data_IF_432330850826
#
_entry.id   IF_432330850826
#
_cell.length_a   1.000
_cell.length_b   1.000
_cell.length_c   1.000
_cell.angle_alpha   90.00
_cell.angle_beta   90.00
_cell.angle_gamma   90.00
#
_symmetry.space_group_name_H-M   'P 1'
#
loop_
_entity.id
_entity.type
_entity.pdbx_description
1 polymer ?
#
# COMPACT_ATOMS: atom_id res chain seq x y z
N UNK A 1 37.74 -24.61 -17.20
CA UNK A 1 36.41 -24.55 -17.35
C UNK A 1 35.69 -23.58 -16.71
N UNK A 2 35.17 -21.93 -16.94
CA UNK A 2 34.40 -21.69 -15.71
C UNK A 2 33.30 -21.78 -15.64
N UNK A 3 32.88 -22.09 -14.36
CA UNK A 3 31.38 -22.45 -14.16
C UNK A 3 30.64 -21.15 -14.07
N UNK A 4 29.23 -21.34 -14.65
CA UNK A 4 28.39 -20.21 -14.87
C UNK A 4 27.95 -19.52 -13.43
N UNK A 5 27.59 -18.57 -13.16
CA UNK A 5 26.97 -18.14 -11.79
C UNK A 5 25.72 -18.46 -11.79
N UNK A 6 25.21 -18.96 -10.65
CA UNK A 6 23.93 -19.20 -10.42
C UNK A 6 22.97 -17.71 -10.14
N UNK A 7 21.83 -17.77 -10.77
CA UNK A 7 20.90 -16.65 -10.89
C UNK A 7 20.59 -17.10 -9.36
N UNK A 8 20.49 -16.85 -8.67
CA UNK A 8 20.03 -16.62 -7.13
C UNK A 8 19.19 -15.72 -7.49
N UNK A 9 17.51 -15.82 -7.58
CA UNK A 9 16.31 -15.15 -7.15
C UNK A 9 16.36 -14.92 -5.64
N UNK A 10 16.97 -13.43 -5.07
CA UNK A 10 17.19 -13.11 -3.86
C UNK A 10 15.74 -12.90 -2.93
N UNK A 11 15.24 -13.98 -2.63
CA UNK A 11 13.92 -13.92 -1.66
C UNK A 11 14.25 -12.93 -0.39
N UNK A 12 13.13 -11.70 -0.65
CA UNK A 12 13.92 -10.56 0.33
C UNK A 12 13.51 -11.02 1.25
N UNK A 13 14.41 -10.93 2.39
CA UNK A 13 13.77 -11.96 4.28
C UNK A 13 13.52 -10.71 5.04
N UNK A 14 12.95 -10.96 5.93
CA UNK A 14 12.51 -10.82 6.79
C UNK A 14 13.83 -9.75 7.44
N UNK A 15 15.27 -10.27 7.46
CA UNK A 15 16.37 -9.94 7.86
C UNK A 15 17.36 -9.05 7.12
N UNK A 16 16.29 -8.58 5.77
CA UNK A 16 16.99 -7.89 5.09
C UNK A 16 16.35 -6.02 5.13
N UNK A 17 15.31 -6.47 6.13
CA UNK A 17 14.56 -5.20 6.69
C UNK A 17 14.97 -4.38 7.78
N UNK A 18 15.18 -2.79 8.07
CA UNK A 18 15.67 -1.88 9.15
C UNK A 18 14.08 -1.19 9.43
N UNK A 19 13.96 -0.76 10.76
CA UNK A 19 13.10 -0.05 11.22
C UNK A 19 12.93 1.07 10.21
N UNK A 20 11.56 1.65 10.05
CA UNK A 20 11.13 2.62 9.21
C UNK A 20 10.67 3.69 10.26
N UNK A 21 11.17 4.63 10.82
CA UNK A 21 10.61 5.76 11.51
C UNK A 21 10.02 6.91 10.83
N UNK A 22 10.38 6.79 9.99
CA UNK A 22 9.52 8.36 8.89
C UNK A 22 8.01 8.58 8.22
N UNK A 23 7.12 7.57 8.81
CA UNK A 23 5.81 7.38 8.97
C UNK A 23 5.32 9.10 9.16
N UNK A 24 4.81 9.80 8.44
CA UNK A 24 3.88 10.74 8.77
C UNK A 24 3.01 11.12 9.83
N UNK A 25 1.94 9.68 9.77
CA UNK A 25 1.26 9.22 10.49
C UNK A 25 1.43 7.55 10.42
N UNK A 26 1.41 6.69 11.45
CA UNK A 26 2.14 5.27 11.39
C UNK A 26 2.00 4.34 12.38
N UNK A 27 1.82 3.51 11.99
CA UNK A 27 1.69 2.06 12.84
C UNK A 27 3.27 1.91 13.81
N UNK A 28 3.03 1.58 14.81
CA UNK A 28 4.84 1.13 15.28
C UNK A 28 5.02 -0.29 14.62
N UNK A 29 6.38 -0.72 14.20
CA UNK A 29 6.90 -1.73 13.59
C UNK A 29 6.58 -1.59 12.07
N UNK A 30 6.13 -0.63 11.54
CA UNK A 30 6.59 -0.96 9.94
C UNK A 30 8.28 -0.77 9.73
N UNK A 31 9.23 -1.27 8.31
CA UNK A 31 10.01 -1.54 8.26
C UNK A 31 10.55 -1.53 6.82
N UNK A 32 11.64 -1.27 6.34
CA UNK A 32 11.56 -0.75 5.00
C UNK A 32 13.00 -1.44 4.54
N UNK A 33 13.38 -1.85 3.13
CA UNK A 33 14.64 -2.04 2.68
C UNK A 33 15.65 -0.81 2.67
N UNK A 34 16.91 -1.77 2.68
CA UNK A 34 18.22 -0.78 2.94
C UNK A 34 18.16 0.77 1.85
N UNK A 35 17.74 0.20 0.72
CA UNK A 35 17.22 1.69 -0.12
C UNK A 35 16.38 2.32 0.07
N UNK A 36 15.83 1.77 0.99
CA UNK A 36 14.25 3.01 1.51
C UNK A 36 13.38 2.64 0.37
N UNK A 37 13.41 1.72 -1.24
CA UNK A 37 12.08 1.52 -1.99
C UNK A 37 11.14 0.82 -1.56
N UNK A 38 11.41 -0.11 -0.69
CA UNK A 38 10.11 -0.83 -0.33
C UNK A 38 9.85 -0.53 1.13
N UNK A 39 8.43 -0.86 1.49
CA UNK A 39 8.00 -1.45 3.19
C UNK A 39 7.45 -2.32 3.12
N UNK A 40 7.68 -2.59 4.40
CA UNK A 40 7.09 -4.25 5.01
C UNK A 40 6.17 -3.56 6.25
N UNK A 41 5.22 -3.42 6.12
CA UNK A 41 4.17 -2.95 7.27
C UNK A 41 3.12 -4.14 7.89
N UNK A 42 3.67 -4.27 8.86
CA UNK A 42 2.83 -5.32 9.68
C UNK A 42 1.00 -5.04 9.44
N UNK A 43 0.38 -5.93 9.22
CA UNK A 43 -0.96 -6.12 8.47
C UNK A 43 -2.05 -7.09 8.78
N UNK A 44 -3.16 -7.04 8.78
CA UNK A 44 -3.88 -7.93 8.86
C UNK A 44 -3.77 -8.66 7.70
N UNK A 45 -4.63 -10.13 7.53
CA UNK A 45 -5.05 -11.26 6.24
C UNK A 45 -6.05 -10.10 5.84
N UNK A 46 -6.86 -9.64 5.89
CA UNK A 46 -7.93 -8.83 5.04
C UNK A 46 -7.30 -8.11 4.56
N UNK A 47 -6.41 -7.30 5.09
CA UNK A 47 -5.46 -5.84 4.43
C UNK A 47 -5.00 -6.43 3.07
N UNK A 48 -3.93 -7.81 3.04
CA UNK A 48 -3.75 -8.64 2.11
C UNK A 48 -4.39 -9.11 1.10
N UNK A 49 -6.03 -9.49 1.63
CA UNK A 49 -6.65 -9.95 0.90
C UNK A 49 -7.10 -8.86 -0.33
N UNK A 50 -7.24 -7.67 0.75
CA UNK A 50 -7.67 -6.51 -0.15
C UNK A 50 -6.69 -5.82 -1.29
N UNK A 51 -5.61 -5.96 -1.44
CA UNK A 51 -4.22 -5.66 -1.93
C UNK A 51 -4.43 -6.59 -3.06
N UNK A 52 -4.74 -8.13 -3.24
CA UNK A 52 -4.51 -8.91 -3.61
C UNK A 52 -5.80 -9.17 -5.07
N UNK A 53 -7.20 -8.53 -4.49
CA UNK A 53 -7.81 -8.61 -5.03
C UNK A 53 -7.91 -7.22 -5.75
N UNK A 54 -7.49 -6.29 -5.66
CA UNK A 54 -7.62 -4.85 -6.44
C UNK A 54 -6.96 -5.37 -7.84
N UNK A 55 -6.33 -6.44 -8.26
CA UNK A 55 -6.41 -6.36 -9.21
C UNK A 55 -7.35 -7.02 -10.39
N UNK A 56 -8.64 -7.12 -9.58
CA UNK A 56 -10.10 -6.91 -10.63
C UNK A 56 -10.36 -5.80 -11.08
N UNK A 57 -9.89 -4.85 -9.93
CA UNK A 57 -10.11 -3.09 -10.04
C UNK A 57 -8.94 -2.17 -10.55
N UNK A 58 -8.69 -2.28 -11.62
CA UNK A 58 -7.08 -1.59 -12.31
C UNK A 58 -7.18 -0.02 -12.18
N UNK A 59 -8.67 0.44 -12.19
CA UNK A 59 -8.64 2.27 -12.38
C UNK A 59 -8.35 2.33 -10.69
N UNK A 60 -8.94 1.59 -9.66
CA UNK A 60 -8.35 1.80 -8.32
C UNK A 60 -7.14 1.12 -8.06
N UNK A 61 -6.35 0.65 -8.48
CA UNK A 61 -5.04 0.06 -8.01
C UNK A 61 -4.30 1.21 -8.89
N UNK A 62 -4.42 1.95 -9.69
CA UNK A 62 -3.42 2.82 -9.56
C UNK A 62 -3.30 4.34 -8.85
N UNK A 63 -4.30 4.50 -8.14
CA UNK A 63 -4.28 4.79 -6.54
C UNK A 63 -3.55 4.04 -5.72
N UNK A 64 -3.41 2.78 -5.20
CA UNK A 64 -3.11 2.15 -4.47
C UNK A 64 -1.37 2.07 -4.65
N UNK A 65 -0.58 1.81 -3.05
CA UNK A 65 1.07 1.60 -3.63
C UNK A 65 0.77 0.32 -4.15
N UNK A 66 2.13 0.29 -4.61
CA UNK A 66 2.71 -1.09 -5.72
C UNK A 66 2.40 -1.81 -4.93
N UNK A 67 1.73 -3.30 -4.63
CA UNK A 67 1.82 -4.27 -4.04
C UNK A 67 2.61 -5.22 -4.55
N UNK A 68 3.78 -5.65 -3.95
CA UNK A 68 4.76 -6.76 -4.40
C UNK A 68 4.28 -8.15 -3.56
N UNK A 69 4.48 -7.83 -2.55
CA UNK A 69 3.83 -9.28 -2.11
C UNK A 69 3.67 -9.18 0.03
N UNK A 70 3.56 -10.67 0.41
CA UNK A 70 3.48 -10.80 1.50
C UNK A 70 4.57 -11.52 2.23
N UNK A 71 5.28 -10.92 4.00
CA UNK A 71 5.96 -11.77 4.39
C UNK A 71 5.47 -12.64 5.84
N UNK A 72 5.19 -13.80 5.81
CA UNK A 72 4.80 -14.24 6.80
C UNK A 72 5.73 -15.48 7.69
N UNK A 73 5.94 -14.90 9.30
CA UNK A 73 6.50 -15.79 10.14
C UNK A 73 6.39 -17.23 9.57
N UNK A 74 7.56 -18.08 10.34
CA UNK A 74 7.88 -19.21 9.91
C UNK A 74 7.31 -20.34 10.77
N UNK A 75 6.38 -19.83 11.89
CA UNK A 75 4.86 -20.24 12.47
C UNK A 75 3.87 -20.04 12.26
N UNK A 76 3.51 -19.42 11.29
CA UNK A 76 2.21 -19.36 10.44
C UNK A 76 2.10 -19.63 8.74
N UNK A 77 3.50 -19.93 8.43
CA UNK A 77 3.61 -20.69 7.31
C UNK A 77 3.41 -21.99 7.00
N UNK A 78 2.96 -22.74 7.63
CA UNK A 78 2.35 -23.88 7.97
C UNK A 78 0.84 -24.02 7.87
N UNK A 79 0.12 -23.11 8.79
CA UNK A 79 -1.22 -22.79 8.66
C UNK A 79 -1.59 -22.84 7.05
N UNK A 80 -0.64 -21.70 6.54
CA UNK A 80 -1.27 -20.95 5.41
C UNK A 80 -1.01 -22.12 4.25
N UNK A 81 0.16 -22.69 4.22
CA UNK A 81 0.25 -23.59 3.46
C UNK A 81 -1.02 -24.76 3.15
N UNK A 82 -1.01 -25.06 4.54
CA UNK A 82 -2.38 -26.23 4.61
C UNK A 82 -3.60 -25.54 4.31
N UNK A 83 -3.83 -24.56 4.28
CA UNK A 83 -5.25 -23.69 4.35
C UNK A 83 -5.47 -23.68 2.57
N UNK A 84 -3.77 -23.22 1.87
CA UNK A 84 -4.16 -22.79 0.46
C UNK A 84 -4.11 -24.15 -0.39
N UNK A 85 -3.65 -25.37 0.34
CA UNK A 85 -3.73 -26.82 -0.11
C UNK A 85 -5.02 -27.38 -0.36
N UNK A 86 -5.52 -27.41 0.77
CA UNK A 86 -7.39 -27.22 0.80
C UNK A 86 -8.06 -26.78 -0.30
N UNK A 87 -8.43 -25.69 -0.60
CA UNK A 87 -8.52 -24.68 -1.03
C UNK A 87 -8.45 -24.91 -3.09
N UNK A 88 -7.08 -25.31 -3.15
CA UNK A 88 -6.65 -26.26 -4.08
C UNK A 88 -6.71 -27.37 -4.71
N UNK A 89 -7.78 -28.09 -4.03
CA UNK A 89 -8.08 -29.62 -3.69
C UNK A 89 -6.92 -30.33 -3.39
N UNK A 90 -5.46 -29.98 -3.31
CA UNK A 90 -4.32 -30.47 -2.95
C UNK A 90 -4.48 -31.16 -1.61
N UNK A 91 -3.95 -32.83 -1.44
CA UNK A 91 -3.55 -33.13 0.44
C UNK A 91 -2.26 -33.13 0.44
N UNK A 92 -2.16 -32.02 1.32
CA UNK A 92 -1.02 -31.80 2.11
C UNK A 92 -1.02 -33.37 2.81
N UNK A 93 0.12 -34.12 2.58
CA UNK A 93 1.14 -35.63 2.19
C UNK A 93 2.12 -34.94 3.97
N UNK A 94 1.90 -35.59 4.79
CA UNK A 94 2.89 -35.23 5.84
C UNK A 94 4.31 -36.07 5.20
N UNK A 95 5.24 -35.15 5.27
CA UNK A 95 6.68 -35.44 4.89
C UNK A 95 6.86 -36.80 6.29
N UNK A 96 7.53 -38.06 5.11
CA UNK A 96 7.68 -38.92 5.42
C UNK A 96 8.43 -39.00 6.49
N UNK A 97 8.45 -39.36 7.92
CA UNK A 97 9.66 -39.43 9.35
C UNK A 97 9.24 -40.99 9.43
N UNK A 98 10.24 -41.67 9.59
CA UNK A 98 10.28 -42.82 10.06
C UNK A 98 9.22 -43.78 10.79
N UNK A 99 8.89 -45.23 10.20
CA UNK A 99 8.14 -45.92 10.31
C UNK A 99 9.06 -47.22 11.84
N UNK A 100 8.59 -46.90 12.74
CA UNK A 100 8.33 -48.95 14.13
C UNK A 100 7.73 -47.50 15.02
N UNK A 101 6.77 -48.64 15.53
CA UNK A 101 6.86 -49.87 15.64
C UNK A 101 5.05 -50.23 16.25
N UNK A 102 4.76 -51.68 15.81
CA UNK A 102 3.08 -51.92 15.62
C UNK A 102 2.57 -52.23 16.75
N UNK A 103 1.38 -51.72 17.53
CA UNK A 103 0.28 -52.27 18.09
C UNK A 103 -1.29 -51.78 17.92
N UNK A 104 -2.11 -52.76 17.51
CA UNK A 104 -3.24 -52.43 17.60
C UNK A 104 -3.47 -54.07 17.11
N UNK A 105 -4.87 -54.85 18.01
CA UNK A 105 -5.87 -54.21 18.24
C UNK A 105 -6.74 -54.87 19.31
N UNK A 106 -8.17 -54.55 19.77
CA UNK A 106 -9.34 -54.93 20.15
C UNK A 106 -10.39 -54.09 20.21
N UNK A 107 -11.36 -53.85 19.65
CA UNK A 107 -13.01 -53.69 19.60
C UNK A 107 -13.38 -53.14 20.23
N UNK A 108 -14.80 -52.42 20.57
CA UNK A 108 -15.69 -51.96 21.65
C UNK A 108 -16.20 -52.42 22.34
N UNK A 109 -17.47 -51.57 23.34
CA UNK A 109 -18.81 -51.80 23.56
C UNK A 109 -19.69 -50.53 22.94
N UNK A 110 -21.06 -50.69 23.13
CA UNK A 110 -22.06 -50.09 22.98
C UNK A 110 -22.98 -48.69 23.74
N UNK A 111 -23.29 -48.00 23.39
CA UNK A 111 -24.93 -47.33 23.90
C UNK A 111 -25.14 -46.50 24.74
N UNK A 112 -25.23 -45.79 25.27
CA UNK A 112 -25.76 -45.15 26.47
C UNK A 112 -26.47 -43.76 25.80
N UNK A 113 -27.70 -43.33 25.28
CA UNK A 113 -28.23 -42.45 25.06
C UNK A 113 -28.29 -41.02 26.22
N UNK A 114 -27.98 -40.25 25.93
CA UNK A 114 -28.16 -39.07 26.46
C UNK A 114 -28.72 -37.69 26.06
N UNK A 115 -29.83 -37.20 26.19
CA UNK A 115 -30.90 -36.12 25.24
C UNK A 115 -29.65 -34.84 25.36
N UNK A 116 -29.86 -34.10 24.42
CA UNK A 116 -29.42 -32.35 24.14
C UNK A 116 -29.85 -31.75 25.14
N UNK A 117 -28.75 -30.86 25.65
CA UNK A 117 -29.41 -30.13 26.90
C UNK A 117 -28.75 -29.14 26.18
N UNK A 118 -29.57 -27.89 26.23
CA UNK A 118 -29.06 -26.15 26.05
C UNK A 118 -28.10 -25.80 26.45
N UNK A 119 -27.22 -24.96 25.66
CA UNK A 119 -26.05 -24.37 26.70
C UNK A 119 -24.69 -24.16 25.72
N UNK A 120 -24.91 -23.69 24.46
CA UNK A 120 -23.65 -23.16 24.14
C UNK A 120 -22.92 -22.10 24.86
N UNK A 121 -21.55 -22.41 25.00
CA UNK A 121 -20.78 -21.05 26.58
C UNK A 121 -20.83 -20.02 25.17
N UNK A 122 -21.64 -18.86 25.53
CA UNK A 122 -21.55 -17.78 24.92
C UNK A 122 -19.83 -17.03 25.46
N UNK A 123 -19.55 -17.13 24.20
CA UNK A 123 -18.06 -16.54 23.92
C UNK A 123 -18.20 -14.75 24.85
N UNK A 124 -17.49 -15.41 26.29
CA UNK A 124 -16.99 -14.03 26.67
C UNK A 124 -16.39 -12.90 25.46
N UNK A 125 -17.03 -12.11 25.36
CA UNK A 125 -16.52 -10.83 23.82
C UNK A 125 -15.34 -10.35 25.16
N UNK A 126 -14.21 -10.59 24.30
CA UNK A 126 -13.09 -10.09 25.29
C UNK A 126 -13.08 -8.53 25.18
N UNK A 127 -12.86 -8.21 26.25
CA UNK A 127 -13.14 -6.63 26.46
C UNK A 127 -12.09 -5.70 25.31
N UNK A 128 -12.65 -5.06 24.34
CA UNK A 128 -11.95 -4.41 23.19
C UNK A 128 -10.41 -3.59 23.62
N UNK A 129 -9.10 -3.16 23.40
CA UNK A 129 -8.08 -3.01 23.96
C UNK A 129 -7.88 -2.42 22.32
N UNK A 130 -8.05 -1.02 22.69
CA UNK A 130 -7.54 -0.12 21.57
C UNK A 130 -5.80 -0.15 21.29
N UNK A 131 -5.30 -0.39 20.27
CA UNK A 131 -4.07 -0.45 19.75
C UNK A 131 -2.93 0.23 20.12
N UNK A 132 -3.87 1.69 20.50
CA UNK A 132 -2.88 3.04 20.64
C UNK A 132 -1.76 2.88 19.34
N UNK A 133 -1.58 2.63 18.40
CA UNK A 133 -0.81 2.90 17.11
C UNK A 133 0.35 2.03 17.58
N UNK A 134 0.44 0.85 18.55
CA UNK A 134 0.85 -0.59 19.15
C UNK A 134 1.17 -1.35 17.94
N UNK A 135 2.14 -2.11 17.62
CA UNK A 135 2.55 -3.13 16.86
C UNK A 135 1.79 -4.12 17.13
N UNK A 136 0.62 -4.72 15.79
CA UNK A 136 -0.07 -5.61 15.60
C UNK A 136 1.19 -6.60 15.17
N UNK A 137 0.95 -8.16 16.38
CA UNK A 137 1.79 -9.18 16.60
C UNK A 137 0.61 -10.20 15.51
N UNK A 138 0.89 -9.76 14.52
CA UNK A 138 0.38 -10.95 13.49
C UNK A 138 0.96 -11.78 12.98
N UNK A 139 2.18 -11.74 13.20
CA UNK A 139 3.64 -12.54 12.34
C UNK A 139 2.96 -12.31 10.50
N UNK A 140 2.88 -11.20 9.76
CA UNK A 140 2.28 -10.97 9.12
C UNK A 140 2.82 -9.76 8.20
N UNK A 141 3.45 -9.49 7.24
CA UNK A 141 3.47 -8.08 6.65
C UNK A 141 3.66 -8.04 5.93
N UNK A 142 2.38 -7.02 5.09
CA UNK A 142 2.08 -6.22 3.40
C UNK A 142 3.51 -5.71 3.49
N UNK A 143 3.97 -6.04 1.62
CA UNK A 143 5.32 -5.64 1.14
C UNK A 143 4.99 -4.74 0.40
N UNK A 144 4.87 -3.57 0.03
CA UNK A 144 4.56 -2.42 -0.11
C UNK A 144 5.64 -1.29 -1.31
N UNK A 145 5.41 -0.98 -2.37
CA UNK A 145 6.17 0.63 -2.92
C UNK A 145 6.60 1.49 -1.63
N UNK A 146 7.50 2.28 -1.71
CA UNK A 146 7.63 3.60 -0.58
C UNK A 146 7.19 4.45 -1.52
N UNK A 147 5.86 5.38 -1.49
CA UNK A 147 5.69 6.33 -2.43
C UNK A 147 6.25 7.31 -2.37
N UNK A 148 7.01 7.30 -1.45
CA UNK A 148 8.10 8.70 -1.01
C UNK A 148 9.35 8.71 -1.41
N UNK A 149 9.85 7.27 -2.04
CA UNK A 149 11.05 6.98 -2.63
C UNK A 149 11.08 8.09 -3.76
N UNK A 150 12.34 8.31 -4.65
CA UNK A 150 12.59 9.10 -6.13
C UNK A 150 12.41 11.02 -5.04
N UNK A 151 11.89 11.29 -4.42
CA UNK A 151 11.74 12.60 -3.92
C UNK A 151 13.08 12.72 -2.86
N UNK A 152 13.77 14.17 -3.45
CA UNK A 152 14.80 14.32 -2.78
C UNK A 152 14.60 15.13 -0.87
N UNK A 153 13.34 15.63 -0.80
CA UNK A 153 12.98 16.45 0.17
C UNK A 153 11.41 16.20 0.39
N UNK A 154 11.09 15.42 0.38
CA UNK A 154 9.74 14.52 0.64
C UNK A 154 8.74 15.22 1.79
N UNK A 155 7.63 15.92 1.40
CA UNK A 155 6.88 16.57 2.02
C UNK A 155 5.65 15.48 2.66
N UNK A 156 5.37 15.04 3.26
CA UNK A 156 4.08 13.66 3.34
C UNK A 156 3.09 14.12 4.13
N UNK A 157 1.67 14.04 4.19
CA UNK A 157 0.54 14.61 4.66
C UNK A 157 -0.04 12.97 4.32
N UNK A 158 -0.83 12.77 5.58
CA UNK A 158 -1.81 12.03 5.86
C UNK A 158 -3.16 12.42 6.28
N UNK A 159 -4.31 11.90 5.50
CA UNK A 159 -5.55 12.39 5.40
C UNK A 159 -6.58 11.15 5.75
N UNK A 160 -6.96 11.14 7.01
CA UNK A 160 -8.08 10.15 7.14
C UNK A 160 -9.24 10.64 6.54
N UNK A 161 -10.06 9.48 6.06
CA UNK A 161 -11.25 9.48 5.09
C UNK A 161 -12.54 9.28 5.99
N UNK A 162 -13.55 9.63 6.05
CA UNK A 162 -14.73 9.08 6.18
C UNK A 162 -15.04 9.86 7.26
N UNK A 163 -16.62 10.15 7.54
CA UNK A 163 -17.50 11.02 8.72
C UNK A 163 -17.84 9.75 9.43
N UNK A 164 -17.61 8.59 9.60
CA UNK A 164 -18.31 6.93 10.05
C UNK A 164 -16.38 6.25 9.69
N UNK A 165 -16.29 6.45 10.83
CA UNK A 165 -14.87 5.85 11.50
C UNK A 165 -14.41 3.86 11.69
N UNK A 166 -15.66 3.51 11.42
CA UNK A 166 -15.57 2.31 12.10
C UNK A 166 -16.16 1.17 11.29
N UNK A 167 -16.30 -0.07 10.79
CA UNK A 167 -16.56 -0.97 9.85
C UNK A 167 -17.74 -1.53 10.60
N UNK A 168 -18.96 -2.06 9.99
CA UNK A 168 -20.19 -3.10 10.34
C UNK A 168 -19.95 -4.01 11.59
N UNK A 169 -18.86 -4.55 11.36
CA UNK A 169 -18.68 -5.49 12.19
C UNK A 169 -17.66 -5.38 13.67
N UNK A 170 -17.41 -3.84 13.53
CA UNK A 170 -16.10 -3.21 14.98
C UNK A 170 -17.09 -3.39 16.52
N UNK A 171 -16.85 -3.62 17.52
CA UNK A 171 -17.14 -4.38 18.65
C UNK A 171 -18.39 -2.84 19.02
N UNK A 172 -18.84 -2.89 20.29
CA UNK A 172 -19.55 -1.45 20.32
C UNK A 172 -19.01 -0.70 20.98
N UNK A 173 -17.97 -0.81 21.86
CA UNK A 173 -17.07 0.09 22.62
C UNK A 173 -16.31 0.68 21.42
N UNK A 174 -15.47 -0.16 20.76
CA UNK A 174 -14.64 0.25 19.23
C UNK A 174 -15.50 1.52 18.33
N UNK A 175 -16.56 1.17 18.40
CA UNK A 175 -17.38 2.66 17.68
C UNK A 175 -17.87 3.62 18.34
N UNK A 176 -18.03 3.60 19.62
CA UNK A 176 -18.52 4.66 20.62
C UNK A 176 -17.56 5.46 20.37
N UNK A 177 -16.01 5.04 20.93
CA UNK A 177 -14.77 5.66 20.72
C UNK A 177 -14.44 6.23 19.41
N UNK A 178 -14.67 6.04 18.78
CA UNK A 178 -14.83 5.95 17.14
C UNK A 178 -15.97 7.26 16.79
N UNK A 179 -17.09 7.15 17.39
CA UNK A 179 -17.85 7.76 16.85
C UNK A 179 -17.21 9.43 18.11
N UNK A 180 -16.67 9.46 19.12
CA UNK A 180 -16.09 10.34 19.41
C UNK A 180 -15.12 11.01 19.25
N UNK A 181 -14.00 10.40 18.58
CA UNK A 181 -13.24 10.86 17.31
C UNK A 181 -13.43 11.82 16.51
N UNK A 182 -15.06 10.77 15.92
CA UNK A 182 -15.89 11.61 14.62
C UNK A 182 -16.05 13.08 14.77
N UNK A 183 -16.69 13.03 16.18
CA UNK A 183 -17.51 14.09 16.65
C UNK A 183 -16.37 15.36 16.80
N UNK A 184 -15.57 15.18 17.28
CA UNK A 184 -14.57 15.67 18.67
C UNK A 184 -13.72 16.52 17.20
N UNK A 185 -13.42 16.13 15.76
CA UNK A 185 -12.48 16.36 14.55
C UNK A 185 -13.58 16.79 13.45
N UNK A 186 -13.05 17.01 12.26
CA UNK A 186 -13.43 17.43 11.06
C UNK A 186 -14.04 16.55 9.98
N UNK A 187 -13.55 15.20 11.02
CA UNK A 187 -14.04 13.81 10.15
C UNK A 187 -15.97 13.90 9.94
N UNK A 188 -16.29 14.50 11.24
CA UNK A 188 -17.99 14.48 11.12
C UNK A 188 -18.72 15.57 10.03
N UNK A 189 -17.61 16.63 9.89
CA UNK A 189 -18.08 17.61 9.45
C UNK A 189 -18.00 17.65 7.96
N UNK A 190 -16.57 17.20 7.73
CA UNK A 190 -16.40 17.91 6.22
C UNK A 190 -15.53 15.79 5.86
N UNK A 191 -15.99 14.67 6.24
CA UNK A 191 -15.78 13.60 6.12
C UNK A 191 -14.12 13.37 5.93
N UNK A 192 -13.02 14.28 6.46
CA UNK A 192 -11.92 13.90 6.34
C UNK A 192 -11.38 14.49 7.74
N UNK A 193 -9.53 14.17 7.97
CA UNK A 193 -8.95 14.68 9.32
C UNK A 193 -7.68 14.55 8.80
N UNK A 194 -7.41 15.61 9.30
CA UNK A 194 -5.38 15.34 9.08
C UNK A 194 -5.13 14.57 10.20
N UNK A 195 -4.29 12.99 9.73
CA UNK A 195 -3.85 12.65 10.78
C UNK A 195 -2.15 12.71 11.24
N UNK A 196 -1.30 13.68 10.32
CA UNK A 196 0.11 13.46 10.65
C UNK A 196 0.41 14.26 9.11
N UNK A 197 1.88 15.37 9.46
CA UNK A 197 2.42 15.64 8.02
C UNK A 197 3.62 15.43 8.74
N UNK A 198 4.72 15.36 7.35
CA UNK A 198 6.22 15.80 7.61
C UNK A 198 6.31 16.76 6.57
N UNK A 199 6.71 18.02 7.16
CA UNK A 199 6.55 18.87 6.25
C UNK A 199 8.92 19.37 6.24
N UNK A 200 9.06 19.56 5.29
CA UNK A 200 10.55 20.19 4.69
C UNK A 200 10.35 21.80 5.16
N UNK A 201 11.31 22.54 5.66
CA UNK A 201 11.05 23.74 6.19
C UNK A 201 12.58 24.49 5.62
N UNK A 202 13.18 23.28 5.17
CA UNK A 202 14.96 23.90 4.81
C UNK A 202 15.38 23.86 6.35
N UNK A 203 17.11 23.91 6.31
CA UNK A 203 18.05 24.04 7.47
C UNK A 203 18.59 25.80 7.35
N UNK A 204 18.20 26.51 8.75
CA UNK A 204 18.82 27.42 8.84
C UNK A 204 20.19 27.62 8.71
N UNK A 205 20.85 27.50 8.10
CA UNK A 205 22.74 27.39 7.93
C UNK A 205 23.54 26.49 7.86
N UNK A 206 24.98 26.03 6.92
CA UNK A 206 25.51 24.82 8.19
C UNK A 206 25.32 23.38 7.77
N UNK A 207 25.01 22.70 6.72
CA UNK A 207 26.25 21.89 6.13
C UNK A 207 25.41 20.63 5.37
N UNK A 208 25.30 21.09 4.16
CA UNK A 208 24.79 20.74 2.73
C UNK A 208 25.94 19.59 2.51
N UNK A 209 26.37 18.66 3.43
CA UNK A 209 27.77 17.39 3.02
C UNK A 209 26.71 16.03 2.44
N UNK A 210 25.22 15.87 1.64
CA UNK A 210 24.63 15.27 1.41
C UNK A 210 23.84 16.20 0.12
N UNK A 211 24.20 15.56 -1.13
CA UNK A 211 23.49 15.78 -2.46
C UNK A 211 21.98 15.25 -2.17
N UNK A 212 21.55 14.12 -1.10
CA UNK A 212 20.94 13.65 -0.78
C UNK A 212 20.72 13.63 0.74
N UNK A 213 19.56 14.34 1.41
CA UNK A 213 19.57 13.93 2.60
C UNK A 213 18.71 12.83 2.40
N UNK A 214 19.68 11.40 3.25
CA UNK A 214 18.86 9.92 3.12
C UNK A 214 17.54 10.36 3.79
N UNK A 215 16.33 10.82 3.55
CA UNK A 215 14.64 10.56 4.02
C UNK A 215 14.70 9.64 4.92
N UNK A 216 15.53 8.62 4.48
CA UNK A 216 15.96 7.19 5.43
C UNK A 216 16.57 6.79 6.45
N UNK A 217 17.52 7.85 6.51
CA UNK A 217 18.63 8.01 7.75
C UNK A 217 18.03 7.10 9.12
N UNK A 218 18.38 6.47 9.02
CA UNK A 218 17.51 5.58 10.34
C UNK A 218 18.40 5.73 12.06
N UNK A 219 18.32 7.16 12.27
CA UNK A 219 18.60 7.92 13.91
C UNK A 219 17.33 7.65 14.53
N UNK A 220 16.85 7.08 14.70
CA UNK A 220 15.99 6.43 16.15
C UNK A 220 15.28 8.10 16.66
N UNK A 221 13.85 8.36 15.93
CA UNK A 221 13.88 9.34 16.15
C UNK A 221 12.83 9.48 17.74
N UNK A 222 13.37 10.01 18.54
CA UNK A 222 13.27 9.90 20.06
C UNK A 222 11.53 10.11 20.29
N UNK A 223 11.23 9.30 21.26
CA UNK A 223 9.95 9.79 21.79
C UNK A 223 8.53 10.61 21.08
N UNK A 224 7.49 10.18 21.10
CA UNK A 224 6.13 11.55 20.46
C UNK A 224 6.78 12.27 21.78
N UNK A 225 6.93 13.82 21.21
CA UNK A 225 7.27 15.04 21.89
C UNK A 225 5.12 15.12 22.94
N UNK A 226 5.19 15.74 23.60
CA UNK A 226 3.94 16.48 23.95
C UNK A 226 2.68 16.48 22.82
N UNK A 227 1.41 15.80 23.32
CA UNK A 227 0.74 16.09 22.54
C UNK A 227 -0.07 17.30 21.54
N UNK A 228 0.63 16.99 20.41
CA UNK A 228 0.39 18.62 19.44
C UNK A 228 1.48 19.11 19.38
N UNK A 229 2.55 18.77 19.73
CA UNK A 229 4.04 19.58 19.80
C UNK A 229 4.50 19.34 18.51
N UNK A 230 5.23 20.24 17.91
CA UNK A 230 5.83 20.43 16.48
C UNK A 230 6.79 20.04 16.57
N UNK A 231 7.51 18.77 16.18
CA UNK A 231 8.57 18.60 16.56
C UNK A 231 10.13 19.00 14.94
N UNK A 232 11.15 19.66 15.84
CA UNK A 232 11.49 20.58 14.35
C UNK A 232 12.79 19.67 14.41
N UNK A 233 13.43 18.96 13.30
CA UNK A 233 14.77 18.23 13.47
C UNK A 233 14.98 17.80 12.04
N UNK A 234 16.28 17.95 11.43
CA UNK A 234 16.89 17.67 10.34
C UNK A 234 16.10 18.73 9.31
N UNK A 235 15.91 19.73 8.98
CA UNK A 235 15.15 20.54 8.37
C UNK A 235 13.89 20.41 8.58
N UNK A 236 13.30 19.32 8.58
CA UNK A 236 11.68 18.99 8.96
C UNK A 236 10.68 19.32 10.10
N UNK A 237 9.41 19.86 9.66
CA UNK A 237 8.89 19.69 11.40
C UNK A 237 7.75 18.66 11.17
N UNK A 238 7.63 18.23 12.05
CA UNK A 238 6.52 16.85 11.75
C UNK A 238 5.74 17.46 12.91
N UNK A 239 4.18 17.05 12.42
CA UNK A 239 3.43 17.03 13.17
C UNK A 239 2.26 15.75 13.36
N UNK A 240 1.68 16.10 14.73
CA UNK A 240 1.67 14.14 15.04
C UNK A 240 0.11 14.12 14.61
N UNK A 241 -0.65 13.50 15.01
CA UNK A 241 -2.38 13.20 15.22
C UNK A 241 -3.10 14.52 16.24
N UNK A 242 -2.75 14.96 17.12
CA UNK A 242 -3.31 15.82 18.32
C UNK A 242 -3.40 17.29 17.46
N UNK A 243 -2.13 17.44 16.66
CA UNK A 243 -2.30 18.65 15.58
C UNK A 243 -3.29 18.55 14.94
N UNK A 244 -3.42 17.53 14.20
CA UNK A 244 -4.31 17.60 12.98
C UNK A 244 -6.19 17.35 14.11
N UNK A 245 -6.03 16.64 14.95
CA UNK A 245 -7.04 17.10 16.08
C UNK A 245 -7.57 18.51 16.32
N UNK A 246 -7.08 18.90 16.13
CA UNK A 246 -7.35 20.19 17.20
C UNK A 246 -8.07 21.30 15.74
N UNK A 247 -8.36 21.11 14.79
CA UNK A 247 -8.65 22.01 13.49
C UNK A 247 -10.15 21.56 13.54
N UNK A 248 -10.90 22.67 13.11
CA UNK A 248 -12.80 22.22 13.18
C UNK A 248 -12.56 23.31 11.32
N UNK A 249 -13.99 23.03 10.88
CA UNK A 249 -14.31 23.67 9.77
C UNK A 249 -13.87 24.87 9.07
N UNK A 250 -13.46 25.58 9.93
CA UNK A 250 -13.35 26.83 9.64
C UNK A 250 -11.53 27.10 9.38
N UNK A 251 -10.73 25.84 10.73
CA UNK A 251 -9.20 26.75 10.89
C UNK A 251 -8.87 25.44 9.89
N UNK A 252 -9.08 24.23 10.01
CA UNK A 252 -8.28 22.75 8.76
C UNK A 252 -7.60 23.38 7.12
N UNK A 253 -8.21 25.08 7.05
CA UNK A 253 -7.19 25.22 5.71
C UNK A 253 -6.22 25.94 6.35
N UNK A 254 -5.64 26.07 7.21
CA UNK A 254 -4.48 26.41 7.98
C UNK A 254 -3.42 25.38 7.86
N UNK A 255 -4.09 24.16 8.15
CA UNK A 255 -3.58 22.84 8.01
C UNK A 255 -2.93 22.48 6.57
N UNK A 256 -3.46 23.21 5.92
CA UNK A 256 -3.10 22.26 4.16
C UNK A 256 -2.31 23.52 3.70
N UNK A 257 -2.53 25.04 4.70
CA UNK A 257 -1.38 25.61 4.33
C UNK A 257 -0.09 25.68 4.52
N UNK A 258 -0.03 25.13 5.67
CA UNK A 258 1.39 25.01 6.61
C UNK A 258 1.78 23.48 5.96
N UNK A 259 1.01 22.53 5.37
CA UNK A 259 1.61 21.19 4.50
C UNK A 259 2.71 22.08 3.04
N UNK A 260 1.70 22.96 2.61
CA UNK A 260 2.16 23.75 1.29
C UNK A 260 3.44 24.47 1.57
N UNK A 261 3.76 25.06 2.76
CA UNK A 261 4.85 26.16 3.04
C UNK A 261 6.08 25.56 2.51
N UNK A 262 6.27 24.65 1.97
CA UNK A 262 7.57 23.97 1.81
C UNK A 262 7.60 24.28 0.34
N UNK A 263 6.69 23.89 -0.47
CA UNK A 263 6.27 24.78 -1.66
C UNK A 263 6.56 26.02 -2.44
N UNK A 264 6.10 26.88 -1.08
CA UNK A 264 5.86 28.18 -0.92
C UNK A 264 7.56 28.98 -0.74
N UNK A 265 8.53 27.90 -0.40
CA UNK A 265 10.12 28.42 0.14
C UNK A 265 11.09 29.12 -1.23
N UNK A 266 10.80 29.38 -2.22
CA UNK A 266 11.55 29.62 -3.30
C UNK A 266 11.27 31.25 -3.99
N UNK A 267 11.99 31.31 -4.82
CA UNK A 267 12.06 32.50 -6.13
C UNK A 267 10.65 32.33 -6.14
N UNK A 268 9.95 31.23 -6.88
CA UNK A 268 8.69 31.47 -7.26
C UNK A 268 7.82 30.24 -6.20
N UNK A 269 7.14 30.82 -6.06
CA UNK A 269 5.79 30.23 -5.24
C UNK A 269 4.76 29.39 -5.97
N UNK A 270 5.65 28.28 -5.91
CA UNK A 270 5.06 26.58 -6.44
C UNK A 270 3.96 26.56 -5.54
N UNK A 271 3.25 26.64 -4.22
CA UNK A 271 1.93 26.37 -3.80
C UNK A 271 1.10 26.41 -4.13
N UNK A 272 0.26 26.96 -5.00
CA UNK A 272 -0.63 26.81 -6.25
C UNK A 272 -0.51 25.97 -7.20
N UNK A 273 0.50 25.71 -7.52
CA UNK A 273 0.82 24.96 -8.62
C UNK A 273 0.44 23.78 -8.54
N UNK A 274 0.96 23.45 -7.03
CA UNK A 274 0.53 21.67 -6.22
C UNK A 274 -0.50 21.83 -5.62
N UNK A 275 -0.80 22.71 -5.44
CA UNK A 275 -2.29 22.48 -4.82
C UNK A 275 -3.14 22.15 -5.99
N UNK A 276 -3.19 23.06 -6.73
CA UNK A 276 -4.24 22.66 -8.53
C UNK A 276 -3.82 21.18 -8.79
N UNK A 277 -2.68 20.66 -9.14
CA UNK A 277 -2.33 19.50 -9.18
C UNK A 277 -2.68 18.36 -8.64
N UNK A 278 -2.66 18.70 -7.18
CA UNK A 278 -3.59 17.63 -5.94
C UNK A 278 -5.10 17.42 -6.18
N UNK A 279 -5.43 19.06 -6.29
CA UNK A 279 -7.10 18.71 -6.87
C UNK A 279 -7.04 17.87 -7.95
N UNK A 280 -6.61 17.87 -9.20
CA UNK A 280 -6.62 17.27 -10.37
C UNK A 280 -7.06 15.98 -10.03
N UNK A 281 -5.99 15.35 -9.34
CA UNK A 281 -5.77 14.09 -9.08
C UNK A 281 -6.98 13.45 -7.82
N UNK A 282 -7.17 14.50 -6.83
CA UNK A 282 -7.92 13.87 -6.02
C UNK A 282 -9.51 13.99 -6.99
N UNK A 283 -9.51 14.75 -8.21
CA UNK A 283 -10.91 14.68 -8.69
C UNK A 283 -11.04 13.26 -9.54
N UNK A 284 -9.37 12.55 -10.06
CA UNK A 284 -9.68 11.82 -10.93
C UNK A 284 -10.08 10.26 -9.52
N UNK A 285 -9.00 10.71 -8.74
CA UNK A 285 -9.81 9.67 -7.70
C UNK A 285 -10.92 9.59 -6.94
N UNK A 286 -11.73 10.93 -6.97
CA UNK A 286 -13.15 10.85 -6.99
C UNK A 286 -13.57 9.94 -7.82
N UNK A 287 -13.75 10.17 -9.20
CA UNK A 287 -14.38 9.33 -10.17
C UNK A 287 -14.30 8.05 -10.64
N UNK A 288 -13.08 7.47 -9.92
CA UNK A 288 -13.07 6.45 -10.03
C UNK A 288 -13.92 5.84 -8.50
N UNK A 289 -13.68 6.34 -7.74
CA UNK A 289 -14.33 5.80 -6.09
C UNK A 289 -15.57 5.89 -6.48
N UNK A 290 -16.36 6.99 -7.43
CA UNK A 290 -17.64 6.83 -7.83
C UNK A 290 -18.38 5.69 -8.89
N UNK A 291 -17.05 4.67 -9.49
CA UNK A 291 -17.72 3.56 -10.21
C UNK A 291 -17.19 2.49 -9.64
N UNK A 292 -16.31 2.54 -8.65
CA UNK A 292 -16.20 1.56 -7.54
C UNK A 292 -16.51 1.33 -6.59
N UNK A 293 -17.46 -0.43 -6.30
CA UNK A 293 -18.45 -0.50 -5.10
C UNK A 293 -17.62 -1.27 -4.09
N UNK A 294 -17.00 -0.13 -3.26
CA UNK A 294 -16.56 -0.76 -1.77
C UNK A 294 -17.06 0.09 -0.77
N UNK A 295 -16.23 -0.73 0.30
CA UNK A 295 -16.13 0.14 1.82
C UNK A 295 -14.60 -0.11 2.61
N UNK A 296 -14.59 0.95 2.52
CA UNK A 296 -13.57 1.91 3.28
C UNK A 296 -13.75 2.31 4.87
N UNK A 297 -12.77 2.02 5.59
CA UNK A 297 -13.24 2.89 6.93
C UNK A 297 -11.78 2.52 7.61
N UNK A 298 -11.92 4.21 7.84
CA UNK A 298 -10.39 4.24 8.65
C UNK A 298 -9.12 4.23 7.59
N UNK A 299 -9.54 4.44 6.72
CA UNK A 299 -8.27 4.86 5.07
C UNK A 299 -8.07 5.81 5.05
N UNK A 300 -7.03 6.04 4.45
CA UNK A 300 -6.39 7.50 4.36
C UNK A 300 -5.90 7.75 2.83
N UNK A 301 -5.92 9.31 2.60
CA UNK A 301 -5.31 9.58 1.27
C UNK A 301 -3.65 10.03 1.67
N UNK A 302 -2.86 9.10 1.35
CA UNK A 302 -1.22 10.01 1.41
C UNK A 302 -0.81 10.67 0.07
N UNK A 303 -0.45 12.07 0.72
CA UNK A 303 -0.02 12.97 -0.14
C UNK A 303 1.69 12.85 -0.23
N UNK A 304 2.61 13.01 -1.22
CA UNK A 304 3.92 13.57 -1.47
C UNK A 304 3.87 14.44 -1.96
N UNK A 305 4.74 15.49 -1.75
CA UNK A 305 5.57 16.46 -3.32
C UNK A 305 6.85 16.30 -2.76
N UNK A 306 7.43 17.25 -4.05
CA UNK A 306 9.07 17.53 -3.42
C UNK A 306 8.96 18.77 -3.28
N UNK A 307 9.93 18.77 -2.36
CA UNK A 307 10.31 20.09 -1.28
C UNK A 307 11.37 21.09 -1.76
N UNK A 308 12.54 20.12 -2.22
CA UNK A 308 13.57 20.75 -2.98
C UNK A 308 13.47 20.99 -4.37
N UNK A 309 13.60 22.24 -4.68
CA UNK A 309 13.16 23.27 -5.12
C UNK A 309 13.82 22.78 -6.51
N UNK A 310 15.47 22.63 -6.57
CA UNK A 310 16.05 22.02 -7.73
C UNK A 310 15.40 20.89 -8.66
N UNK A 311 14.95 19.79 -7.26
CA UNK A 311 14.76 18.45 -7.90
C UNK A 311 13.37 18.90 -8.58
N UNK A 312 12.15 20.07 -7.68
CA UNK A 312 11.06 20.23 -8.23
C UNK A 312 11.03 20.72 -9.41
N UNK A 313 11.86 21.57 -9.89
CA UNK A 313 12.14 22.13 -11.10
C UNK A 313 12.33 21.11 -12.09
N UNK A 314 13.66 20.10 -12.14
CA UNK A 314 13.85 19.32 -13.06
C UNK A 314 12.58 18.08 -13.14
N UNK A 315 11.92 18.00 -12.00
CA UNK A 315 10.88 16.90 -12.55
C UNK A 315 9.63 17.18 -13.63
N UNK A 316 9.51 18.61 -13.22
CA UNK A 316 8.11 19.72 -14.16
C UNK A 316 9.11 19.82 -15.36
N UNK A 317 10.20 19.69 -15.87
CA UNK A 317 11.00 19.85 -17.19
C UNK A 317 10.95 18.49 -17.64
N UNK A 318 11.28 17.81 -16.98
CA UNK A 318 10.93 16.31 -17.19
C UNK A 318 9.55 15.70 -18.09
N UNK A 319 8.77 16.17 -16.97
CA UNK A 319 7.04 15.90 -16.87
C UNK A 319 6.20 16.87 -18.46
N UNK A 320 7.12 17.59 -18.98
CA UNK A 320 7.19 18.42 -20.02
C UNK A 320 7.17 17.91 -21.30
N UNK A 321 8.71 17.01 -21.36
CA UNK A 321 9.26 16.53 -22.42
C UNK A 321 9.28 15.08 -22.20
N UNK A 322 8.43 14.22 -21.42
CA UNK A 322 7.68 13.41 -21.65
C UNK A 322 6.17 13.15 -22.88
N UNK A 323 6.47 12.82 -23.76
CA UNK A 323 5.30 12.97 -24.59
C UNK A 323 3.89 12.68 -23.81
N UNK A 324 3.22 13.81 -24.66
CA UNK A 324 1.50 13.13 -23.42
C UNK A 324 0.79 11.48 -23.45
N UNK A 325 0.16 11.11 -22.71
CA UNK A 325 0.02 9.49 -22.67
C UNK A 325 -0.52 9.21 -23.90
N UNK A 326 -0.15 8.10 -24.87
CA UNK A 326 -0.62 8.17 -26.31
C UNK A 326 -2.13 7.64 -26.08
N UNK A 327 -3.12 8.47 -26.36
CA UNK A 327 -4.44 8.25 -26.63
C UNK A 327 -4.24 6.69 -27.06
N UNK A 328 -5.62 5.46 -26.75
CA UNK A 328 -5.40 4.42 -27.19
C UNK A 328 -6.48 3.95 -28.53
N UNK A 329 -5.96 5.22 -28.90
CA UNK A 329 -6.78 5.24 -30.68
C UNK A 329 -5.90 5.85 -31.69
N UNK A 330 -4.87 5.86 -31.90
CA UNK A 330 -3.86 5.37 -32.68
C UNK A 330 -2.87 4.58 -32.49
N UNK A 331 -2.95 2.98 -32.82
CA UNK A 331 -1.78 1.82 -33.40
C UNK A 331 -1.57 2.42 -34.73
N UNK A 332 -0.38 2.74 -34.68
CA UNK A 332 0.28 2.90 -35.98
C UNK A 332 1.19 1.56 -35.57
N UNK A 333 0.71 0.51 -36.56
CA UNK A 333 1.98 -0.76 -36.69
C UNK A 333 3.23 -0.20 -36.85
N UNK A 334 4.16 -0.25 -35.81
CA UNK A 334 5.66 -0.77 -35.97
C UNK A 334 5.84 -2.21 -36.14
N UNK A 335 5.56 -2.84 -37.30
CA UNK A 335 6.04 -3.82 -37.53
C UNK A 335 7.11 -3.83 -36.94
N UNK A 336 7.53 -4.54 -35.76
CA UNK A 336 8.72 -5.52 -35.61
C UNK A 336 8.80 -6.80 -35.55
N UNK A 337 8.76 -7.05 -37.08
CA UNK A 337 8.99 -8.77 -37.51
C UNK A 337 9.66 -9.39 -36.46
N UNK A 338 9.49 -10.14 -35.43
CA UNK A 338 9.87 -11.04 -35.08
C UNK A 338 9.97 -12.34 -35.56
N UNK A 339 11.07 -12.74 -36.39
CA UNK A 339 11.20 -13.77 -37.30
C UNK A 339 11.38 -14.80 -35.99
N UNK A 340 10.63 -16.03 -35.71
CA UNK A 340 10.80 -17.06 -34.94
C UNK A 340 11.40 -18.03 -36.16
N UNK A 341 12.00 -18.49 -35.93
CA UNK A 341 12.84 -19.80 -36.42
C UNK A 341 11.61 -20.98 -36.58
N UNK A 342 11.72 -20.83 -38.13
CA UNK A 342 10.54 -21.92 -38.80
C UNK A 342 10.94 -23.87 -37.69
N UNK A 343 11.87 -24.22 -37.27
CA UNK A 343 11.93 -25.10 -36.99
C UNK A 343 11.31 -25.43 -35.31
N UNK A 344 11.25 -24.35 -34.81
CA UNK A 344 10.24 -24.65 -33.28
C UNK A 344 9.19 -25.10 -32.81
N UNK A 345 8.41 -24.94 -33.80
CA UNK A 345 7.23 -25.55 -33.64
C UNK A 345 6.47 -26.31 -33.99
N UNK A 346 6.19 -27.20 -33.37
CA UNK A 346 5.76 -28.73 -33.39
C UNK A 346 4.15 -29.06 -33.20
N UNK A 347 3.48 -29.32 -34.09
CA UNK A 347 1.81 -29.24 -33.83
C UNK A 347 1.87 -30.94 -32.99
N UNK A 348 0.93 -30.59 -32.15
CA UNK A 348 0.59 -32.16 -31.19
C UNK A 348 -0.97 -31.93 -30.99
N UNK A 349 -1.27 -33.30 -31.24
CA UNK A 349 -2.84 -33.44 -30.91
C UNK A 349 -3.49 -33.60 -29.83
N UNK A 350 -4.13 -32.63 -28.71
CA UNK A 350 -4.18 -33.25 -27.90
C UNK A 350 -5.91 -33.68 -27.46
N UNK A 351 -6.26 -34.93 -26.68
CA UNK A 351 -7.07 -35.42 -26.80
C UNK A 351 -7.63 -35.35 -25.06
N UNK A 352 -8.59 -34.26 -24.99
CA UNK A 352 -9.16 -34.18 -23.71
C UNK A 352 -10.33 -34.97 -24.06
N UNK A 353 -10.70 -35.48 -22.69
CA UNK A 353 -12.30 -36.38 -22.56
C UNK A 353 -13.28 -36.27 -22.73
N UNK A 354 -13.83 -35.20 -24.03
CA UNK A 354 -15.03 -34.82 -24.57
C UNK A 354 -14.63 -34.73 -26.03
N UNK A 355 -14.77 -35.83 -26.96
CA UNK A 355 -15.01 -36.23 -28.10
C UNK A 355 -14.46 -34.83 -29.44
N UNK A 356 -13.55 -33.65 -29.10
CA UNK A 356 -13.86 -32.66 -30.16
C UNK A 356 -12.04 -32.53 -30.17
N UNK A 357 -11.59 -33.02 -31.36
CA UNK A 357 -9.62 -32.50 -31.46
C UNK A 357 -9.31 -31.03 -30.96
N UNK A 358 -8.81 -30.40 -30.34
CA UNK A 358 -7.86 -29.11 -30.53
C UNK A 358 -6.46 -29.43 -30.64
N UNK A 359 -6.06 -28.68 -31.49
CA UNK A 359 -4.27 -28.14 -31.57
C UNK A 359 -3.68 -27.53 -30.34
N UNK A 360 -2.45 -28.09 -30.13
CA UNK A 360 -1.97 -27.19 -29.37
C UNK A 360 -0.50 -26.91 -29.95
N UNK A 361 0.26 -25.91 -29.68
CA UNK A 361 1.73 -25.38 -30.16
C UNK A 361 2.89 -25.83 -28.99
N UNK A 362 3.42 -26.53 -29.29
CA UNK A 362 4.64 -26.78 -28.07
C UNK A 362 5.69 -26.18 -28.67
N UNK A 363 5.94 -25.07 -27.66
CA UNK A 363 7.11 -24.11 -27.96
C UNK A 363 8.55 -24.63 -27.34
N UNK A 364 8.86 -25.38 -27.98
CA UNK A 364 10.46 -25.88 -27.43
C UNK A 364 11.42 -24.51 -27.25
N UNK A 365 11.54 -23.94 -26.59
CA UNK A 365 12.59 -23.02 -25.90
C UNK A 365 13.98 -23.55 -25.87
N UNK A 366 14.62 -23.67 -26.58
CA UNK A 366 16.07 -23.63 -26.16
C UNK A 366 17.11 -22.74 -25.59
N UNK A 367 17.16 -22.56 -24.17
CA UNK A 367 17.80 -21.49 -23.72
C UNK A 367 19.26 -21.32 -24.26
N UNK A 368 19.44 -21.82 -25.39
CA UNK A 368 21.59 -21.60 -26.12
C UNK A 368 21.24 -20.26 -26.78
N UNK A 369 19.60 -20.43 -27.80
CA UNK A 369 19.47 -19.16 -28.64
C UNK A 369 18.87 -18.26 -28.39
N UNK A 370 19.03 -17.76 -27.43
CA UNK A 370 17.71 -16.82 -26.74
C UNK A 370 19.73 -15.85 -26.93
N UNK A 371 19.81 -14.99 -28.09
CA UNK A 371 20.45 -13.33 -28.02
C UNK A 371 20.06 -12.49 -27.46
N UNK A 372 20.33 -12.24 -26.32
CA UNK A 372 19.59 -10.98 -25.45
C UNK A 372 20.21 -9.65 -26.42
N UNK A 373 19.47 -8.46 -25.92
CA UNK A 373 19.74 -7.55 -26.71
C UNK A 373 20.58 -7.02 -26.11
N UNK A 374 21.42 -6.38 -26.67
CA UNK A 374 22.77 -5.80 -25.83
C UNK A 374 22.21 -5.09 -24.23
N UNK A 375 22.82 -5.19 -23.63
CA UNK A 375 22.81 -4.83 -22.19
C UNK A 375 23.57 -3.04 -22.72
N UNK A 376 21.78 -2.21 -23.09
CA UNK A 376 22.05 -0.95 -22.91
C UNK A 376 21.75 -0.78 -21.89
N UNK A 377 22.70 -0.50 -20.61
CA UNK A 377 23.25 0.03 -18.80
C UNK A 377 22.01 1.46 -18.94
N UNK A 378 21.01 1.63 -19.64
CA UNK A 378 20.29 2.64 -19.02
C UNK A 378 19.39 2.24 -17.78
N UNK A 379 20.04 2.26 -16.46
CA UNK A 379 19.56 2.12 -15.68
C UNK A 379 18.16 3.26 -15.68
N UNK A 380 16.26 2.41 -15.49
CA UNK A 380 15.91 3.12 -15.84
C UNK A 380 15.54 3.93 -14.59
N UNK A 381 15.98 5.35 -14.53
CA UNK A 381 16.37 6.36 -14.00
C UNK A 381 14.82 6.51 -13.59
N UNK A 382 13.95 6.47 -12.41
CA UNK A 382 12.69 6.21 -11.95
C UNK A 382 12.35 8.25 -12.47
N UNK A 383 11.44 8.57 -12.89
CA UNK A 383 10.93 9.57 -14.03
C UNK A 383 10.66 10.52 -12.19
N UNK A 384 11.24 11.41 -12.30
CA UNK A 384 11.03 12.50 -11.10
C UNK A 384 10.11 13.12 -11.18
N UNK A 385 9.34 12.88 -10.06
CA UNK A 385 7.82 13.12 -9.73
C UNK A 385 7.57 14.69 -9.21
N UNK A 386 6.78 15.31 -9.60
CA UNK A 386 6.62 16.40 -8.69
C UNK A 386 5.54 16.06 -6.80
N UNK A 387 4.90 15.23 -7.62
CA UNK A 387 4.00 14.89 -6.02
C UNK A 387 3.73 13.58 -6.61
N UNK A 388 3.05 13.04 -5.67
CA UNK A 388 2.22 11.20 -5.63
C UNK A 388 0.90 11.06 -5.13
N UNK A 389 -0.09 10.89 -5.28
CA UNK A 389 -1.18 10.53 -4.25
C UNK A 389 -1.41 9.30 -3.84
N UNK A 390 -1.74 8.59 -3.08
CA UNK A 390 -2.13 6.52 -2.71
C UNK A 390 -3.11 6.97 -1.63
N UNK A 391 -4.40 6.15 -2.07
CA UNK A 391 -5.02 5.79 -0.99
C UNK A 391 -4.44 4.48 -0.08
N UNK A 392 -4.35 4.49 1.16
CA UNK A 392 -3.47 3.69 2.08
C UNK A 392 -4.67 3.20 3.36
N UNK A 393 -4.43 2.04 3.93
CA UNK A 393 -4.63 1.61 5.59
C UNK A 393 -6.53 0.79 5.19
N UNK A 394 -5.44 -0.47 3.87
CA UNK A 394 -6.90 -1.39 3.84
C UNK A 394 -7.18 -2.23 5.20
N UNK A 395 -6.84 -2.35 5.95
CA UNK A 395 -6.97 -2.91 7.20
C UNK A 395 -9.06 -3.18 7.44
N UNK A 396 -9.40 -2.73 7.50
CA UNK A 396 -10.99 -2.43 7.10
C UNK A 396 -11.92 -2.05 5.74
N UNK A 397 -11.08 -2.61 4.90
CA UNK A 397 -11.71 -2.46 3.02
C UNK A 397 -12.18 -3.84 2.74
N UNK A 398 -13.27 -3.31 2.02
CA UNK A 398 -14.02 -4.80 1.35
C UNK A 398 -14.70 -4.17 0.38
N UNK A 399 -14.65 -5.09 -1.08
CA UNK A 399 -15.34 -5.23 -2.19
C UNK A 399 -17.01 -5.29 -2.02
N UNK A 400 -17.81 -4.39 -2.47
CA UNK A 400 -19.26 -4.68 -2.16
C UNK A 400 -20.22 -4.22 -3.31
N UNK A 401 -20.11 -5.67 -4.63
CA UNK A 401 -20.58 -5.30 -5.02
C UNK A 401 -22.39 -5.00 -5.05
N UNK A 402 -22.99 -4.00 -6.17
CA UNK A 402 -24.36 -3.64 -5.80
C UNK A 402 -24.48 -3.27 -4.74
N UNK A 403 -23.95 -2.56 -4.09
CA UNK A 403 -23.78 -1.48 -2.94
C UNK A 403 -24.00 0.04 -3.10
N UNK A 404 -23.76 0.38 -4.43
CA UNK A 404 -23.32 1.73 -4.56
C UNK A 404 -22.31 1.82 -4.22
N UNK A 405 -21.66 3.45 -4.35
CA UNK A 405 -20.59 3.96 -4.12
C UNK A 405 -20.08 3.59 -2.76
N UNK A 406 -19.53 4.43 -1.99
CA UNK A 406 -19.01 4.31 -0.98
C UNK A 406 -18.87 6.14 -0.36
N UNK A 407 -20.08 6.29 -0.20
CA UNK A 407 -20.48 7.79 0.12
C UNK A 407 -20.14 8.22 1.33
N UNK A 408 -19.62 7.57 1.92
CA UNK A 408 -18.66 7.42 3.24
C UNK A 408 -17.67 8.35 3.11
N UNK A 409 -16.73 7.76 1.99
CA UNK A 409 -15.09 7.92 2.57
C UNK A 409 -15.41 9.46 0.65
N UNK A 410 -16.29 9.08 0.07
CA UNK A 410 -16.46 10.12 -1.42
C UNK A 410 -17.00 11.71 -0.46
N UNK A 411 -17.57 11.48 0.49
CA UNK A 411 -17.68 13.13 1.33
C UNK A 411 -15.90 13.38 1.07
N UNK A 412 -15.77 13.25 1.89
CA UNK A 412 -14.25 13.29 2.48
C UNK A 412 -13.52 13.87 1.32
N UNK A 413 -13.26 12.41 0.03
CA UNK A 413 -12.28 13.42 -1.19
C UNK A 413 -13.30 14.35 -1.76
N UNK A 414 -14.45 14.98 -1.51
CA UNK A 414 -15.28 15.76 -2.39
C UNK A 414 -14.28 16.98 -1.45
N UNK A 415 -14.76 16.99 -0.36
CA UNK A 415 -14.26 17.96 0.96
C UNK A 415 -12.75 18.30 0.33
N UNK A 416 -12.27 17.25 0.70
CA UNK A 416 -10.62 17.71 0.07
C UNK A 416 -9.89 17.99 -1.44
N UNK A 417 -11.20 17.73 -2.71
CA UNK A 417 -10.90 18.51 -3.66
C UNK A 417 -11.31 19.78 -3.33
N UNK A 418 -12.14 20.39 -3.13
CA UNK A 418 -12.68 22.05 -2.87
C UNK A 418 -11.59 22.57 -2.10
N UNK A 419 -10.92 22.21 -1.17
CA UNK A 419 -10.13 22.72 -0.43
C UNK A 419 -8.15 23.02 -0.62
N UNK A 420 -8.03 21.93 -1.35
CA UNK A 420 -7.52 22.43 -2.71
C UNK A 420 -7.13 23.60 -3.91
N UNK A 421 -8.76 23.09 -4.24
CA UNK A 421 -9.00 24.18 -5.11
C UNK A 421 -9.24 25.51 -4.75
N UNK A 422 -9.50 26.18 -3.29
CA UNK A 422 -9.39 26.87 -2.66
C UNK A 422 -7.87 27.31 -2.96
N UNK A 423 -6.74 26.78 -2.63
CA UNK A 423 -5.71 26.95 -2.16
C UNK A 423 -5.08 27.15 -3.38
N UNK A 424 -5.30 26.72 -4.57
CA UNK A 424 -4.90 26.44 -5.94
C UNK A 424 -5.13 28.07 -6.89
N UNK A 425 -6.46 28.83 -6.14
CA UNK A 425 -6.76 30.50 -6.12
C UNK A 425 -5.98 31.47 -6.01
#
# INVERSE_FOLDING_TARGET
>A
MPSKPESRKTQLGSEDLVPFDHAAAGHEGVRCTPSGALIAKPCTRQEVEFYESSALHPAFQEFMPLYVGSLSSSEQQQPLAIAAARESGALPLPESGDVTDSSLPSQPPSHTASTPEDGAPAKEEAAWVPSGGKKIDTGLSIVLENIACGFRRPNVLDVKLGARLWADDSPLEKRKKLDDVSKETTSSSLGYRIAGMKVWTGHDGETDEGERTDPYATKYEGAEGEKGEVIEKDGYRRFDKWYGRSFNEDTVKQGFETFLAGAKAGKIDRSKMVAQRLAEELKNLQRVLESEESRMYSASVLVVYEGDIEAMEHAIEEEQKAPAPRSWDEEEEEDEEFELPQEALEMVNVQLGDGMPQQAININIDPATMQMPEEDDDEEEEIPKVHALRVIDFAHATWTPGQGPDENLLRGVRSLVKVFEELAE
#
